data_IF_612522087159
#
_entry.id   IF_612522087159
#
_cell.length_a   1.000
_cell.length_b   1.000
_cell.length_c   1.000
_cell.angle_alpha   90.00
_cell.angle_beta   90.00
_cell.angle_gamma   90.00
#
_symmetry.space_group_name_H-M   'P 1'
#
loop_
_entity.id
_entity.type
_entity.pdbx_description
1 polymer ?
#
# COMPACT_ATOMS: atom_id res chain seq x y z
N UNK A 1 8.95 -17.49 -40.37
CA UNK A 1 7.43 -17.43 -39.90
C UNK A 1 6.91 -17.43 -38.72
N UNK A 2 6.30 -16.17 -38.57
CA UNK A 2 5.87 -15.75 -37.40
C UNK A 2 4.36 -17.01 -37.15
N UNK A 3 4.93 -17.57 -35.61
CA UNK A 3 2.98 -18.17 -35.52
C UNK A 3 2.39 -17.58 -35.17
N UNK A 4 1.01 -17.72 -35.53
CA UNK A 4 0.03 -16.97 -35.38
C UNK A 4 -0.48 -16.69 -34.11
N UNK A 5 -0.70 -15.53 -33.63
CA UNK A 5 -1.47 -15.34 -31.87
C UNK A 5 -2.06 -16.20 -31.53
N UNK A 6 -2.82 -16.70 -32.10
CA UNK A 6 -3.89 -18.13 -31.58
C UNK A 6 -3.35 -19.12 -31.96
N UNK A 7 -2.36 -19.80 -32.50
CA UNK A 7 -1.82 -20.82 -31.74
C UNK A 7 -0.89 -21.09 -30.52
N UNK A 8 -0.31 -19.68 -30.55
CA UNK A 8 0.75 -19.59 -29.38
C UNK A 8 -0.62 -20.04 -27.91
N UNK A 9 -1.32 -18.90 -27.67
CA UNK A 9 -2.62 -18.53 -26.78
C UNK A 9 -3.23 -20.16 -26.37
N UNK A 10 -3.43 -21.03 -27.85
CA UNK A 10 -3.74 -22.10 -27.10
C UNK A 10 -3.12 -23.31 -26.99
N UNK A 11 -1.83 -23.22 -27.26
CA UNK A 11 -0.61 -23.84 -26.77
C UNK A 11 -0.62 -23.38 -25.00
N UNK A 12 -0.39 -21.97 -24.54
CA UNK A 12 0.01 -21.59 -23.41
C UNK A 12 -1.46 -21.88 -22.77
N UNK A 13 -3.28 -22.22 -23.15
CA UNK A 13 -3.68 -22.79 -22.79
C UNK A 13 -3.70 -23.84 -22.34
N UNK A 14 -3.48 -25.25 -23.26
CA UNK A 14 -3.40 -26.39 -22.62
C UNK A 14 -2.38 -26.17 -22.22
N UNK A 15 -0.99 -25.55 -22.10
CA UNK A 15 0.10 -25.83 -20.84
C UNK A 15 -0.31 -25.69 -19.48
N UNK A 16 -1.19 -24.59 -19.20
CA UNK A 16 -1.87 -24.10 -18.54
C UNK A 16 -2.75 -25.16 -17.32
N UNK A 17 -3.33 -25.98 -18.64
CA UNK A 17 -4.41 -26.87 -18.03
C UNK A 17 -3.69 -28.21 -17.31
N UNK A 18 -2.69 -28.43 -18.01
CA UNK A 18 -1.54 -29.52 -17.70
C UNK A 18 -0.88 -28.96 -16.39
N UNK A 19 -0.91 -27.52 -16.20
CA UNK A 19 -0.07 -27.39 -14.96
C UNK A 19 -1.45 -27.00 -13.76
N UNK A 20 -2.95 -27.92 -13.52
CA UNK A 20 -3.45 -27.88 -12.32
C UNK A 20 -2.68 -28.00 -11.50
N UNK A 21 -2.25 -27.40 -10.43
CA UNK A 21 -2.10 -28.41 -8.92
C UNK A 21 -3.07 -28.90 -9.00
N UNK A 22 -3.06 -30.52 -8.64
CA UNK A 22 -3.81 -30.75 -7.32
C UNK A 22 -3.58 -30.47 -6.01
N UNK A 23 -4.77 -29.85 -5.64
CA UNK A 23 -5.14 -28.93 -4.76
C UNK A 23 -4.91 -29.86 -3.31
N UNK A 24 -3.54 -30.25 -2.79
CA UNK A 24 -2.80 -31.14 -1.76
C UNK A 24 -2.82 -30.40 -0.87
N UNK A 25 -3.85 -31.36 0.42
CA UNK A 25 -3.71 -30.40 1.50
C UNK A 25 -2.05 -30.51 2.39
N UNK A 26 -2.15 -29.56 3.12
CA UNK A 26 -0.35 -29.11 3.84
C UNK A 26 0.46 -30.34 4.26
N UNK A 27 1.52 -30.56 3.85
CA UNK A 27 2.28 -32.31 4.43
C UNK A 27 2.25 -32.48 5.80
N UNK A 28 2.21 -31.79 6.58
CA UNK A 28 1.48 -31.71 7.81
C UNK A 28 0.16 -32.51 8.18
N UNK A 29 -1.18 -32.31 7.81
CA UNK A 29 -2.47 -32.64 7.74
C UNK A 29 -2.23 -33.77 6.98
N UNK A 30 -1.60 -34.39 6.51
CA UNK A 30 -1.61 -35.57 5.73
C UNK A 30 -0.41 -36.05 6.70
N UNK A 31 0.40 -36.01 7.55
CA UNK A 31 1.40 -36.47 8.41
C UNK A 31 0.84 -37.66 9.60
N UNK A 32 0.53 -38.80 9.38
CA UNK A 32 0.28 -40.06 10.45
C UNK A 32 0.39 -39.57 11.71
N UNK A 33 1.46 -39.30 12.27
CA UNK A 33 1.88 -38.26 13.54
C UNK A 33 0.90 -37.36 14.41
N UNK A 34 0.72 -36.24 13.23
CA UNK A 34 -0.12 -35.36 13.58
C UNK A 34 -1.84 -35.73 13.54
N UNK A 35 -2.06 -36.57 12.33
CA UNK A 35 -3.29 -37.16 12.94
C UNK A 35 -3.56 -37.93 13.95
N UNK A 36 -2.50 -38.52 14.51
CA UNK A 36 -2.54 -39.22 15.68
C UNK A 36 -2.69 -38.62 16.86
N UNK A 37 -2.18 -37.23 16.95
CA UNK A 37 -2.20 -36.33 18.16
C UNK A 37 -3.48 -35.83 17.82
N UNK A 38 -3.45 -35.21 16.69
CA UNK A 38 -5.66 -35.02 16.44
C UNK A 38 -6.20 -35.54 17.16
N UNK A 39 -6.37 -36.51 16.87
CA UNK A 39 -7.53 -37.89 17.23
C UNK A 39 -7.11 -37.94 18.79
N UNK A 40 -6.13 -38.16 19.31
CA UNK A 40 -5.71 -37.98 20.90
C UNK A 40 -6.39 -37.12 21.42
N UNK A 41 -5.89 -35.87 21.23
CA UNK A 41 -6.05 -34.48 21.80
C UNK A 41 -7.50 -34.34 21.43
N UNK A 42 -8.59 -34.23 20.70
CA UNK A 42 -9.82 -34.35 20.90
C UNK A 42 -10.41 -35.10 21.57
N UNK A 43 -9.79 -36.35 21.35
CA UNK A 43 -10.73 -37.48 22.58
C UNK A 43 -10.16 -37.33 24.32
N UNK A 44 -9.30 -36.69 24.16
CA UNK A 44 -9.16 -36.57 25.77
C UNK A 44 -9.52 -34.78 26.40
N UNK A 45 -9.36 -33.76 25.30
CA UNK A 45 -9.78 -33.01 25.81
C UNK A 45 -11.36 -31.67 25.23
N UNK A 46 -11.49 -32.45 23.84
CA UNK A 46 -13.00 -32.16 23.44
C UNK A 46 -13.95 -32.68 23.98
N UNK A 47 -14.34 -33.59 25.05
CA UNK A 47 -15.39 -34.44 24.91
C UNK A 47 -16.12 -33.31 25.97
N UNK A 48 -17.73 -33.08 25.78
CA UNK A 48 -18.12 -31.85 27.16
C UNK A 48 -18.40 -31.87 28.43
N UNK A 49 -17.73 -33.37 28.75
CA UNK A 49 -17.32 -33.64 30.27
C UNK A 49 -16.12 -32.74 30.73
N UNK A 50 -15.18 -32.63 29.78
CA UNK A 50 -13.88 -31.86 30.21
C UNK A 50 -14.08 -30.09 30.28
N UNK A 51 -13.37 -29.83 31.12
CA UNK A 51 -13.41 -28.25 31.44
C UNK A 51 -13.36 -27.73 29.98
N UNK A 52 -13.56 -26.88 29.68
CA UNK A 52 -13.58 -26.17 28.54
C UNK A 52 -12.18 -25.30 28.22
N UNK A 53 -11.49 -24.69 27.41
CA UNK A 53 -10.39 -24.11 26.97
C UNK A 53 -10.45 -22.85 27.61
N UNK A 54 -9.42 -21.91 28.37
CA UNK A 54 -9.08 -21.32 28.87
C UNK A 54 -10.40 -20.17 28.40
N UNK A 55 -11.12 -19.14 29.36
CA UNK A 55 -11.81 -18.10 28.33
C UNK A 55 -11.70 -17.09 27.63
N UNK A 56 -10.53 -16.53 27.76
CA UNK A 56 -9.64 -15.78 26.86
C UNK A 56 -9.30 -16.37 25.39
N UNK A 57 -9.09 -17.97 25.02
CA UNK A 57 -9.06 -18.25 23.94
C UNK A 57 -10.67 -18.36 23.40
N UNK A 58 -11.45 -18.66 24.08
CA UNK A 58 -13.00 -18.82 24.03
C UNK A 58 -13.49 -17.51 23.59
N UNK A 59 -13.01 -16.75 24.20
CA UNK A 59 -13.70 -14.81 23.93
C UNK A 59 -13.26 -14.49 22.32
N UNK A 60 -12.54 -15.30 21.65
CA UNK A 60 -11.43 -14.79 20.51
C UNK A 60 -11.96 -16.10 19.60
N UNK A 61 -13.18 -17.09 20.08
CA UNK A 61 -13.46 -17.44 18.88
C UNK A 61 -12.70 -18.86 18.72
N UNK A 62 -11.90 -19.33 19.43
CA UNK A 62 -10.83 -20.69 19.60
C UNK A 62 -11.86 -21.58 19.63
N UNK A 63 -12.56 -22.65 19.27
CA UNK A 63 -12.46 -24.04 19.56
C UNK A 63 -11.69 -24.72 20.25
N UNK A 64 -12.05 -26.39 20.69
CA UNK A 64 -11.34 -26.82 21.43
C UNK A 64 -10.34 -27.70 20.21
N UNK A 65 -11.05 -28.25 19.33
CA UNK A 65 -10.15 -28.50 17.92
C UNK A 65 -9.06 -27.60 17.36
N UNK A 66 -9.25 -26.28 17.34
CA UNK A 66 -8.08 -25.33 16.37
C UNK A 66 -6.95 -25.41 17.62
N UNK A 67 -7.41 -25.20 19.32
CA UNK A 67 -6.25 -25.20 20.00
C UNK A 67 -5.79 -26.87 20.51
N UNK A 68 -6.53 -27.75 19.72
CA UNK A 68 -5.77 -29.30 19.51
C UNK A 68 -4.99 -29.16 18.49
N UNK A 69 -5.48 -29.16 17.36
CA UNK A 69 -4.27 -28.84 15.92
C UNK A 69 -2.96 -27.67 16.33
N UNK A 70 -3.44 -26.43 17.32
CA UNK A 70 -2.20 -25.79 17.72
C UNK A 70 -1.51 -26.69 18.56
N UNK A 71 -1.81 -27.32 19.39
CA UNK A 71 -0.95 -28.01 20.59
C UNK A 71 -0.38 -28.88 20.01
N UNK A 72 -0.62 -29.61 18.81
CA UNK A 72 0.11 -30.85 17.90
C UNK A 72 0.83 -30.39 16.70
N UNK A 73 0.72 -29.23 16.03
CA UNK A 73 1.40 -28.62 15.02
C UNK A 73 2.93 -28.10 15.88
N UNK A 74 2.52 -27.63 17.16
CA UNK A 74 3.77 -27.48 18.04
C UNK A 74 4.48 -28.78 18.69
N UNK A 75 3.63 -29.40 18.71
CA UNK A 75 4.53 -30.77 19.32
C UNK A 75 5.10 -31.58 17.99
N UNK A 76 4.88 -31.65 16.65
CA UNK A 76 5.14 -32.30 15.76
C UNK A 76 6.06 -31.22 15.36
N UNK A 77 6.19 -30.56 15.50
CA UNK A 77 7.74 -28.74 14.87
C UNK A 77 8.50 -29.69 15.87
N UNK A 78 8.59 -29.15 17.31
CA UNK A 78 9.48 -29.80 18.25
C UNK A 78 9.81 -30.64 18.24
N UNK A 79 9.69 -32.33 17.93
CA UNK A 79 10.08 -33.57 17.68
C UNK A 79 10.64 -34.01 16.44
N UNK A 80 10.68 -33.03 15.48
CA UNK A 80 11.17 -33.35 14.13
C UNK A 80 12.60 -33.85 14.18
N UNK A 81 12.88 -34.89 13.57
CA UNK A 81 14.14 -34.83 13.24
C UNK A 81 15.31 -34.04 12.71
N UNK A 82 15.95 -34.15 13.26
CA UNK A 82 17.51 -32.99 13.06
C UNK A 82 17.59 -33.38 11.16
N UNK A 83 17.72 -32.06 10.35
CA UNK A 83 17.26 -32.45 8.95
C UNK A 83 16.29 -32.72 8.50
N UNK A 84 15.29 -32.99 9.25
CA UNK A 84 13.95 -33.16 8.46
C UNK A 84 13.52 -31.98 8.01
N UNK A 85 12.36 -31.71 6.75
CA UNK A 85 11.69 -30.27 6.83
C UNK A 85 10.94 -30.31 7.47
N UNK A 86 10.70 -28.61 7.68
CA UNK A 86 9.81 -28.32 8.35
C UNK A 86 8.23 -28.47 7.64
N UNK A 87 6.69 -28.80 8.21
CA UNK A 87 6.02 -29.04 7.87
C UNK A 87 5.09 -27.78 8.50
N UNK A 88 4.06 -27.55 6.71
CA UNK A 88 2.50 -26.55 7.11
C UNK A 88 1.37 -27.48 7.27
N UNK A 89 0.63 -26.80 7.98
CA UNK A 89 -0.58 -27.54 9.05
C UNK A 89 -1.45 -26.50 8.62
N UNK A 90 -2.72 -26.76 7.95
CA UNK A 90 -3.55 -26.14 7.61
C UNK A 90 -3.36 -25.17 6.90
N UNK A 91 -2.45 -24.87 5.43
CA UNK A 91 -1.63 -24.16 5.18
C UNK A 91 -1.30 -22.94 5.69
N UNK A 92 -0.71 -23.32 6.88
CA UNK A 92 0.23 -22.53 8.19
C UNK A 92 1.20 -22.69 8.60
N UNK A 93 2.45 -22.21 8.43
CA UNK A 93 3.32 -22.65 10.09
C UNK A 93 2.75 -22.53 11.20
N UNK A 94 3.73 -23.17 12.08
CA UNK A 94 3.60 -23.51 13.80
C UNK A 94 4.04 -22.06 14.31
N UNK A 95 2.96 -21.34 14.17
CA UNK A 95 3.29 -20.05 14.93
C UNK A 95 3.43 -20.10 16.46
N UNK A 96 4.07 -19.23 17.07
CA UNK A 96 3.62 -18.88 18.82
C UNK A 96 2.43 -17.81 18.74
N UNK A 97 1.74 -18.30 19.23
CA UNK A 97 0.42 -17.17 19.49
C UNK A 97 0.80 -16.51 20.96
N UNK A 98 0.25 -14.86 20.57
CA UNK A 98 0.23 -14.19 21.86
C UNK A 98 -0.87 -14.00 22.87
N UNK A 99 -1.11 -14.92 23.74
CA UNK A 99 -2.64 -15.01 24.33
C UNK A 99 -3.31 -15.58 22.82
N UNK A 100 -4.27 -15.24 22.50
CA UNK A 100 -5.27 -15.38 21.75
C UNK A 100 -5.11 -15.09 20.46
N UNK A 101 -3.91 -14.08 20.33
CA UNK A 101 -3.43 -13.98 18.77
C UNK A 101 -2.45 -14.35 18.13
N UNK A 102 -3.27 -15.06 16.76
CA UNK A 102 -2.18 -15.91 15.67
C UNK A 102 -0.76 -15.64 15.65
N UNK A 103 -1.15 -14.67 15.03
CA UNK A 103 0.17 -14.34 14.22
C UNK A 103 0.76 -12.51 14.93
N UNK A 104 1.33 -12.50 15.98
CA UNK A 104 1.68 -11.77 16.97
C UNK A 104 2.08 -10.38 16.33
N UNK A 105 3.42 -11.15 15.11
CA UNK A 105 4.52 -9.89 14.46
C UNK A 105 3.67 -9.04 13.09
N UNK A 106 3.08 -10.46 12.22
CA UNK A 106 2.06 -9.43 11.15
C UNK A 106 1.49 -8.49 11.49
N UNK A 107 0.31 -9.04 12.93
CA UNK A 107 -0.52 -7.34 13.75
C UNK A 107 0.45 -6.36 13.93
N UNK A 108 1.44 -6.80 14.37
CA UNK A 108 2.12 -5.06 14.43
C UNK A 108 2.40 -4.79 12.93
N UNK A 109 2.88 -5.43 12.44
CA UNK A 109 3.47 -4.67 10.75
C UNK A 109 2.13 -4.06 10.10
N UNK A 110 0.97 -4.89 10.39
CA UNK A 110 -0.18 -4.34 9.81
C UNK A 110 -0.44 -2.98 10.17
N UNK A 111 -0.08 -2.74 12.09
CA UNK A 111 -0.74 -1.85 12.37
C UNK A 111 0.33 -0.74 12.60
N UNK A 112 1.57 -0.92 12.24
CA UNK A 112 2.79 -0.35 11.31
C UNK A 112 2.35 0.69 10.10
N UNK A 113 1.48 0.12 8.94
CA UNK A 113 1.37 0.07 7.84
C UNK A 113 -0.12 1.14 7.78
N UNK A 114 -1.33 0.75 8.55
CA UNK A 114 -2.02 1.53 9.43
C UNK A 114 -1.47 2.71 9.68
N UNK A 115 -0.74 2.78 10.63
CA UNK A 115 -0.08 3.97 11.64
C UNK A 115 0.72 5.08 10.52
N UNK A 116 0.97 4.51 9.10
CA UNK A 116 1.63 5.71 7.96
C UNK A 116 0.67 5.91 7.09
N UNK A 117 -0.22 5.19 6.66
CA UNK A 117 -1.62 5.31 6.07
C UNK A 117 -2.08 6.84 6.61
N UNK A 118 -2.06 6.74 8.19
CA UNK A 118 -3.01 8.21 9.10
C UNK A 118 -2.41 9.48 8.97
N UNK A 119 -0.73 8.95 8.95
CA UNK A 119 0.02 10.19 9.06
C UNK A 119 -0.11 10.36 7.23
N UNK A 120 -0.07 10.04 6.28
CA UNK A 120 -0.15 10.05 5.26
C UNK A 120 -1.48 11.13 4.91
N UNK A 121 -2.37 11.13 5.30
CA UNK A 121 -4.15 11.08 5.44
C UNK A 121 -3.97 12.78 6.14
N UNK A 122 -3.22 12.60 7.15
CA UNK A 122 -3.14 13.79 7.93
C UNK A 122 -1.84 15.29 7.24
N UNK A 123 -1.38 14.60 6.44
CA UNK A 123 -0.26 15.50 5.94
C UNK A 123 -0.66 15.69 4.53
N UNK A 124 -1.59 15.01 3.87
CA UNK A 124 -2.59 15.58 2.47
C UNK A 124 -3.08 16.55 2.78
N UNK A 125 -4.18 16.31 4.24
CA UNK A 125 -4.62 17.20 4.56
C UNK A 125 -4.29 18.60 5.16
N UNK A 126 -3.63 18.61 5.52
CA UNK A 126 -2.45 19.84 5.80
C UNK A 126 -1.63 20.38 4.77
N UNK A 127 -1.10 19.91 3.81
CA UNK A 127 0.24 20.71 3.04
C UNK A 127 -0.80 20.94 1.87
N UNK A 128 -1.63 20.03 1.44
CA UNK A 128 -2.06 20.39 0.05
C UNK A 128 -4.05 21.41 0.10
N UNK A 129 -3.89 22.43 -0.64
CA UNK A 129 -5.42 22.73 -0.54
C UNK A 129 -6.54 22.25 -0.95
N UNK A 130 -8.14 22.71 -0.01
CA UNK A 130 -8.66 22.41 -0.57
C UNK A 130 -9.27 22.31 -1.83
N UNK A 131 -8.96 22.93 -2.43
CA UNK A 131 -9.19 23.28 -3.94
C UNK A 131 -8.57 22.48 -4.82
N UNK A 132 -7.57 22.30 -4.35
CA UNK A 132 -6.72 20.77 -4.97
C UNK A 132 -7.57 19.56 -5.01
N UNK A 133 -8.34 19.36 -6.39
CA UNK A 133 -9.27 18.48 -6.63
C UNK A 133 -8.59 16.89 -6.42
N UNK A 134 -7.40 16.88 -6.81
CA UNK A 134 -6.59 15.31 -6.57
C UNK A 134 -6.55 15.16 -4.77
N UNK A 135 -6.42 16.26 -3.98
CA UNK A 135 -6.24 16.39 -2.33
C UNK A 135 -7.38 14.92 -2.13
N UNK A 136 -8.99 15.10 -2.54
CA UNK A 136 -9.79 13.99 -2.26
C UNK A 136 -9.34 12.56 -2.70
N UNK A 137 -8.91 12.17 -3.72
CA UNK A 137 -8.61 11.27 -4.34
C UNK A 137 -7.41 10.72 -3.07
N UNK A 138 -6.74 11.68 -2.91
CA UNK A 138 -5.41 10.95 -2.07
C UNK A 138 -5.71 10.70 -0.23
N UNK A 139 -7.08 11.67 0.09
CA UNK A 139 -7.09 11.43 1.18
C UNK A 139 -8.00 9.92 1.43
N UNK A 140 -9.10 10.06 0.28
CA UNK A 140 -9.78 8.18 -0.04
C UNK A 140 -8.91 7.32 -0.24
N UNK A 141 -7.70 7.32 -1.23
CA UNK A 141 -6.99 6.64 -1.23
C UNK A 141 -6.12 5.87 0.26
N UNK A 142 -5.84 6.72 0.97
CA UNK A 142 -5.62 6.50 2.40
C UNK A 142 -6.41 6.16 3.28
N UNK A 143 -7.90 6.87 3.33
CA UNK A 143 -8.56 5.38 3.99
C UNK A 143 -9.03 4.04 3.44
N UNK A 144 -8.92 3.76 2.01
CA UNK A 144 -8.98 2.15 1.59
C UNK A 144 -8.04 1.84 1.82
N UNK A 145 -6.55 2.27 2.37
CA UNK A 145 -5.55 1.63 3.03
C UNK A 145 -5.69 1.36 4.64
N UNK A 146 -6.37 2.18 5.00
CA UNK A 146 -6.42 1.60 6.23
C UNK A 146 -7.19 0.63 6.81
N UNK A 147 -8.35 0.87 5.48
CA UNK A 147 -9.47 0.08 5.68
C UNK A 147 -8.32 -1.91 5.66
N UNK A 148 -8.04 -1.91 4.37
CA UNK A 148 -6.90 -2.49 4.19
C UNK A 148 -6.18 -3.38 6.13
N UNK A 149 -5.60 -2.34 6.46
CA UNK A 149 -4.40 -2.82 6.74
C UNK A 149 -5.25 -3.11 8.45
N UNK A 150 -6.41 -2.44 8.80
CA UNK A 150 -7.50 -3.08 9.93
C UNK A 150 -7.98 -4.53 9.65
N UNK A 151 -8.40 -4.75 8.11
CA UNK A 151 -9.02 -6.37 8.09
C UNK A 151 -7.70 -6.81 8.18
N UNK A 152 -6.42 -6.81 7.50
CA UNK A 152 -5.07 -7.58 7.79
C UNK A 152 -4.92 -7.91 9.46
N UNK A 153 -4.97 -6.93 10.04
CA UNK A 153 -4.52 -7.37 11.38
C UNK A 153 -5.44 -7.94 12.12
N UNK A 154 -7.08 -7.64 11.83
CA UNK A 154 -7.66 -8.67 12.16
C UNK A 154 -7.75 -10.01 12.11
N UNK A 155 -7.65 -10.10 10.54
CA UNK A 155 -7.13 -11.77 9.93
C UNK A 155 -5.98 -12.51 10.72
N UNK A 156 -5.01 -11.52 10.68
CA UNK A 156 -3.58 -12.32 11.75
C UNK A 156 -4.13 -12.28 13.27
N UNK A 157 -4.70 -11.82 13.49
CA UNK A 157 -5.12 -11.66 14.80
C UNK A 157 -6.04 -13.19 15.50
N UNK A 158 -6.61 -13.18 14.62
CA UNK A 158 -7.96 -14.51 14.35
C UNK A 158 -8.08 -14.80 12.84
N UNK A 159 -8.07 -15.83 12.67
CA UNK A 159 -8.47 -16.68 11.34
C UNK A 159 -9.24 -17.36 10.90
N UNK A 160 -10.35 -16.59 10.36
CA UNK A 160 -11.70 -17.41 10.49
C UNK A 160 -12.11 -16.56 8.54
N UNK A 161 -13.15 -17.88 7.80
CA UNK A 161 -13.17 -17.44 7.08
C UNK A 161 -14.16 -16.13 6.13
N UNK A 162 -14.76 -15.89 7.58
CA UNK A 162 -15.00 -14.32 7.26
C UNK A 162 -14.00 -12.87 7.20
N UNK A 163 -12.88 -12.76 8.40
CA UNK A 163 -11.93 -12.51 8.40
C UNK A 163 -10.88 -12.46 7.28
N UNK A 164 -10.75 -14.03 6.70
CA UNK A 164 -10.25 -13.78 5.47
C UNK A 164 -10.71 -13.19 4.38
N UNK A 165 -12.00 -13.61 3.99
CA UNK A 165 -12.51 -12.55 3.05
C UNK A 165 -12.60 -10.73 3.17
N UNK A 166 -12.43 -10.44 4.31
CA UNK A 166 -12.62 -9.10 4.70
C UNK A 166 -10.70 -8.42 3.64
N UNK A 167 -10.20 -9.42 4.54
CA UNK A 167 -8.46 -8.94 4.15
C UNK A 167 -8.44 -9.08 2.98
N UNK A 168 -8.69 -9.93 2.57
CA UNK A 168 -8.09 -10.56 0.78
C UNK A 168 -9.11 -8.99 0.06
N UNK A 169 -10.63 -8.98 0.30
CA UNK A 169 -11.36 -7.70 -0.52
C UNK A 169 -10.94 -6.34 0.17
N UNK A 170 -10.87 -6.38 1.18
CA UNK A 170 -9.81 -4.85 1.01
C UNK A 170 -8.39 -4.62 0.64
N UNK A 171 -7.88 -5.49 0.65
CA UNK A 171 -6.21 -5.92 -0.45
C UNK A 171 -6.93 -5.47 -1.83
N UNK A 172 -8.08 -5.61 -2.28
CA UNK A 172 -7.98 -5.89 -3.63
C UNK A 172 -8.76 -4.54 -3.84
N UNK A 173 -9.38 -3.80 -3.13
CA UNK A 173 -10.19 -2.27 -3.29
C UNK A 173 -8.69 -1.35 -2.65
N UNK A 174 -7.58 -1.92 -2.25
CA UNK A 174 -6.43 -1.11 -2.47
C UNK A 174 -5.59 -1.00 -3.53
N UNK A 175 -5.69 -2.25 -4.11
CA UNK A 175 -5.13 -2.48 -5.29
C UNK A 175 -5.84 -1.92 -6.53
N UNK A 176 -7.30 -1.88 -6.43
CA UNK A 176 -7.96 -1.66 -7.70
C UNK A 176 -7.98 0.01 -7.57
N UNK A 177 -8.42 0.44 -6.48
CA UNK A 177 -8.14 2.34 -6.35
C UNK A 177 -6.64 2.72 -6.05
N UNK A 178 -5.46 2.18 -5.98
CA UNK A 178 -4.47 2.41 -6.83
C UNK A 178 -4.15 2.62 -8.34
N UNK A 179 -4.86 1.15 -8.59
CA UNK A 179 -4.70 1.56 -10.62
C UNK A 179 -5.91 2.55 -10.62
N UNK A 180 -6.66 2.79 -10.08
CA UNK A 180 -7.88 3.71 -10.70
C UNK A 180 -7.14 4.97 -10.64
N UNK A 181 -6.41 5.43 -9.46
CA UNK A 181 -5.78 6.74 -9.38
C UNK A 181 -4.22 7.23 -10.03
N UNK A 182 -3.45 5.86 -10.52
CA UNK A 182 -3.31 5.80 -11.51
C UNK A 182 -3.33 6.54 -12.84
N UNK A 183 -4.75 5.67 -13.40
CA UNK A 183 -5.13 5.88 -14.52
C UNK A 183 -5.81 7.24 -14.53
N UNK A 184 -5.96 7.89 -13.60
CA UNK A 184 -6.96 8.85 -13.42
C UNK A 184 -6.17 10.58 -13.01
N UNK A 185 -4.55 10.00 -12.83
CA UNK A 185 -3.53 11.31 -12.37
C UNK A 185 -2.60 11.14 -14.08
N UNK A 186 -2.88 9.51 -14.67
CA UNK A 186 -1.57 9.93 -16.01
C UNK A 186 -2.46 10.03 -17.13
N UNK A 187 -3.72 10.28 -17.23
CA UNK A 187 -4.55 9.99 -18.45
C UNK A 187 -5.04 11.64 -18.08
N UNK A 188 -4.65 12.69 -16.70
CA UNK A 188 -5.21 13.80 -16.57
C UNK A 188 -7.32 13.71 -16.70
N UNK A 189 -7.38 12.27 -16.15
CA UNK A 189 -9.10 12.48 -15.65
C UNK A 189 -9.78 13.32 -14.65
N UNK A 190 -8.74 13.44 -13.99
CA UNK A 190 -8.87 14.87 -12.84
C UNK A 190 -7.57 15.59 -12.97
N UNK A 191 -7.41 16.50 -12.71
CA UNK A 191 -6.40 17.30 -12.37
C UNK A 191 -6.47 18.22 -10.72
N UNK A 192 -5.53 18.78 -10.76
CA UNK A 192 -6.23 19.69 -9.05
C UNK A 192 -6.75 20.87 -9.70
N UNK A 193 -6.95 21.30 -11.16
CA UNK A 193 -7.88 22.50 -11.49
C UNK A 193 -9.11 22.04 -12.70
N UNK A 194 -9.02 21.06 -13.02
CA UNK A 194 -9.98 20.41 -14.31
C UNK A 194 -10.28 18.48 -14.09
N UNK A 195 -11.47 18.67 -13.94
CA UNK A 195 -12.24 17.13 -14.52
C UNK A 195 -12.58 16.28 -15.58
N UNK A 196 -12.19 15.67 -16.20
CA UNK A 196 -12.50 15.36 -17.58
C UNK A 196 -13.81 14.66 -17.25
N UNK A 197 -14.28 14.60 -18.46
CA UNK A 197 -16.04 14.15 -18.85
C UNK A 197 -15.78 12.11 -18.58
N UNK A 198 -13.95 11.89 -19.15
CA UNK A 198 -13.65 10.25 -18.95
C UNK A 198 -13.59 10.05 -17.18
N UNK A 199 -13.56 10.65 -16.24
CA UNK A 199 -13.53 10.34 -15.00
C UNK A 199 -14.41 9.33 -14.74
N UNK A 200 -15.88 9.69 -14.79
CA UNK A 200 -16.97 8.90 -14.31
C UNK A 200 -16.92 7.28 -15.06
N UNK A 201 -17.09 7.08 -16.36
CA UNK A 201 -16.38 5.90 -16.85
C UNK A 201 -15.37 5.48 -16.76
N UNK A 202 -14.43 5.78 -16.24
CA UNK A 202 -13.21 5.21 -15.57
C UNK A 202 -13.37 4.26 -13.85
N UNK A 203 -13.93 5.34 -13.12
CA UNK A 203 -14.39 5.07 -12.00
C UNK A 203 -15.60 3.90 -12.30
N UNK A 204 -16.73 3.97 -12.79
CA UNK A 204 -17.61 2.85 -13.36
C UNK A 204 -16.81 1.33 -13.59
N UNK A 205 -16.07 1.49 -14.86
CA UNK A 205 -15.23 0.43 -15.26
C UNK A 205 -14.65 -0.24 -14.10
N UNK A 206 -14.06 0.20 -13.53
CA UNK A 206 -13.23 0.02 -12.26
C UNK A 206 -14.02 -1.01 -11.23
N UNK A 207 -14.95 0.19 -10.48
CA UNK A 207 -16.12 -0.45 -9.75
C UNK A 207 -16.89 -1.89 -10.07
N UNK A 208 -17.47 -1.87 -11.59
CA UNK A 208 -17.87 -2.78 -12.07
C UNK A 208 -16.64 -4.10 -11.94
N UNK A 209 -15.76 -3.87 -12.42
CA UNK A 209 -14.86 -4.98 -12.35
C UNK A 209 -14.57 -5.94 -11.42
N UNK A 210 -14.45 -4.87 -9.87
CA UNK A 210 -14.35 -5.45 -8.86
C UNK A 210 -15.47 -5.69 -7.89
N UNK A 211 -16.92 -5.32 -8.38
CA UNK A 211 -18.03 -5.63 -8.01
C UNK A 211 -17.97 -7.23 -8.80
N UNK A 212 -17.70 -7.15 -9.70
CA UNK A 212 -18.11 -8.69 -10.45
C UNK A 212 -17.15 -9.67 -9.73
N UNK A 213 -15.76 -9.36 -9.29
CA UNK A 213 -14.92 -9.83 -8.83
C UNK A 213 -15.51 -10.66 -7.58
N UNK A 214 -16.03 -9.73 -6.83
CA UNK A 214 -16.18 -9.82 -5.38
C UNK A 214 -18.04 -10.98 -5.13
N UNK A 215 -18.57 -10.72 -6.06
CA UNK A 215 -19.79 -11.65 -6.65
C UNK A 215 -19.28 -12.99 -6.68
N UNK A 216 -18.23 -12.80 -8.05
CA UNK A 216 -17.20 -14.36 -7.90
C UNK A 216 -17.22 -15.10 -6.67
N UNK A 217 -15.97 -14.44 -6.22
CA UNK A 217 -15.62 -15.00 -4.72
C UNK A 217 -16.80 -15.38 -3.91
N UNK A 218 -17.94 -14.14 -3.81
CA UNK A 218 -18.80 -14.76 -2.86
C UNK A 218 -19.56 -15.47 -3.09
N UNK A 219 -19.57 -16.34 -4.58
CA UNK A 219 -20.43 -17.25 -4.83
C UNK A 219 -19.40 -18.99 -4.42
N UNK A 220 -18.72 -18.92 -3.81
CA UNK A 220 -18.25 -19.99 -2.89
C UNK A 220 -18.36 -20.41 -1.67
N UNK A 221 -18.88 -21.03 -0.96
CA UNK A 221 -18.90 -21.45 0.33
C UNK A 221 -18.31 -20.59 0.83
N UNK A 222 -18.06 -20.57 2.30
CA UNK A 222 -17.53 -19.89 3.54
C UNK A 222 -16.30 -20.55 3.81
N UNK A 223 -15.20 -20.93 3.52
CA UNK A 223 -13.62 -21.89 3.85
C UNK A 223 -13.42 -22.43 2.57
N UNK A 224 -14.31 -22.24 1.33
CA UNK A 224 -13.43 -22.69 -0.37
C UNK A 224 -13.25 -21.52 -0.69
N UNK A 225 -12.34 -20.59 -0.46
CA UNK A 225 -11.62 -19.33 -0.99
C UNK A 225 -11.13 -19.51 -2.05
N UNK A 226 -11.52 -18.92 -3.45
CA UNK A 226 -10.95 -19.57 -4.83
C UNK A 226 -9.29 -18.89 -4.84
N UNK A 227 -8.30 -19.38 -3.80
CA UNK A 227 -7.51 -17.94 -3.95
C UNK A 227 -6.37 -18.45 -5.12
N UNK A 228 -6.23 -19.16 -6.22
CA UNK A 228 -5.77 -19.22 -7.21
C UNK A 228 -6.36 -17.95 -8.52
N UNK A 229 -7.33 -18.19 -8.60
CA UNK A 229 -8.03 -16.96 -9.38
C UNK A 229 -8.16 -15.57 -8.71
N UNK A 230 -8.49 -15.61 -7.46
CA UNK A 230 -8.20 -14.17 -6.51
C UNK A 230 -6.58 -13.83 -6.92
N UNK A 231 -5.39 -14.58 -6.55
CA UNK A 231 -3.88 -13.93 -7.03
C UNK A 231 -3.94 -13.50 -8.03
N UNK A 232 -4.67 -14.16 -9.63
CA UNK A 232 -4.33 -14.02 -10.56
C UNK A 232 -5.12 -12.64 -11.01
N UNK A 233 -6.28 -12.57 -10.41
CA UNK A 233 -6.66 -11.37 -10.57
C UNK A 233 -6.32 -9.82 -9.81
N UNK A 234 -5.50 -10.27 -8.45
CA UNK A 234 -5.03 -8.92 -8.07
C UNK A 234 -3.77 -8.72 -8.86
N UNK A 235 -2.81 -10.21 -9.34
CA UNK A 235 -1.44 -9.79 -9.91
C UNK A 235 -1.55 -9.07 -11.38
N UNK A 236 -2.54 -9.33 -12.10
CA UNK A 236 -3.00 -8.72 -13.25
C UNK A 236 -3.24 -6.87 -12.76
N UNK A 237 -3.97 -6.64 -11.99
CA UNK A 237 -4.62 -5.42 -11.77
C UNK A 237 -3.27 -4.89 -11.30
N UNK A 238 -2.31 -5.43 -10.12
CA UNK A 238 -1.14 -4.25 -9.83
C UNK A 238 0.22 -4.66 -10.77
N UNK A 239 0.49 -5.70 -12.21
CA UNK A 239 0.86 -5.27 -13.26
C UNK A 239 0.61 -4.10 -13.99
N UNK A 240 -0.49 -4.18 -13.99
CA UNK A 240 -1.05 -2.69 -14.84
C UNK A 240 -0.69 -1.61 -14.29
N UNK A 241 -0.79 -1.33 -12.85
CA UNK A 241 -0.78 -0.05 -11.94
C UNK A 241 0.88 0.19 -12.27
N UNK A 242 1.92 -1.36 -11.90
CA UNK A 242 3.22 -0.70 -12.15
C UNK A 242 3.69 -0.29 -13.56
N UNK A 243 3.46 -0.74 -14.58
CA UNK A 243 3.92 -0.61 -15.84
C UNK A 243 3.11 0.94 -16.31
N UNK A 244 2.19 1.36 -15.60
CA UNK A 244 1.55 2.61 -15.81
C UNK A 244 2.53 3.52 -14.82
N UNK A 245 2.71 3.33 -13.45
CA UNK A 245 3.54 4.52 -13.31
C UNK A 245 5.23 3.77 -13.97
N UNK A 246 6.04 3.03 -14.33
CA UNK A 246 7.00 2.66 -15.35
C UNK A 246 7.37 4.00 -16.28
N UNK A 247 6.01 3.32 -16.76
CA UNK A 247 6.24 4.31 -18.47
C UNK A 247 6.30 5.98 -17.99
N UNK A 248 5.32 6.10 -17.43
CA UNK A 248 5.05 7.82 -16.47
C UNK A 248 6.44 8.13 -16.08
N UNK A 249 7.55 7.32 -14.76
CA UNK A 249 8.48 7.45 -14.64
C UNK A 249 9.85 8.04 -16.49
N UNK A 250 9.43 6.61 -17.27
CA UNK A 250 10.37 6.95 -18.50
C UNK A 250 10.04 8.02 -19.24
N UNK A 251 8.75 8.69 -19.44
CA UNK A 251 8.04 9.58 -20.15
C UNK A 251 8.36 10.85 -20.03
N UNK A 252 9.96 11.03 -19.13
CA UNK A 252 10.53 12.51 -18.55
C UNK A 252 11.98 12.39 -19.46
N UNK A 253 12.34 10.48 -19.98
CA UNK A 253 13.57 10.43 -20.35
C UNK A 253 13.52 10.09 -22.07
N UNK A 254 12.32 9.08 -22.83
CA UNK A 254 12.29 9.07 -23.76
C UNK A 254 11.17 9.65 -24.35
N UNK A 255 10.91 9.86 -25.27
CA UNK A 255 9.92 10.17 -26.31
C UNK A 255 8.81 9.37 -27.00
N UNK A 256 7.13 9.28 -26.64
CA UNK A 256 6.57 7.95 -27.04
C UNK A 256 6.13 8.25 -28.43
N UNK A 257 5.98 7.25 -29.12
CA UNK A 257 5.17 7.45 -30.17
C UNK A 257 4.22 7.72 -30.40
N UNK A 258 3.83 9.45 -31.37
CA UNK A 258 1.93 9.15 -31.18
C UNK A 258 1.37 8.41 -32.56
N UNK A 259 0.60 7.09 -32.04
CA UNK A 259 -0.38 6.82 -32.76
C UNK A 259 -1.60 7.46 -33.66
N UNK A 260 -1.30 7.41 -34.96
CA UNK A 260 -2.20 8.29 -35.73
C UNK A 260 -3.08 6.94 -36.15
N UNK A 261 -4.16 6.69 -35.87
CA UNK A 261 -5.08 5.40 -36.49
C UNK A 261 -6.43 6.64 -37.49
N UNK A 262 -6.29 6.41 -38.98
CA UNK A 262 -6.44 6.98 -39.75
C UNK A 262 -6.14 8.27 -39.73
N UNK A 263 -7.31 9.43 -40.08
CA UNK A 263 -7.10 10.96 -40.55
C UNK A 263 -7.45 11.69 -39.28
N UNK A 264 -8.68 11.24 -38.29
CA UNK A 264 -9.25 11.67 -36.88
C UNK A 264 -8.95 10.88 -35.90
N UNK A 265 -8.25 9.71 -35.46
CA UNK A 265 -7.67 9.83 -34.37
C UNK A 265 -6.13 9.92 -34.21
N UNK A 266 -5.70 10.60 -33.17
CA UNK A 266 -4.37 11.05 -32.78
C UNK A 266 -3.49 10.91 -31.61
N UNK A 267 -3.26 9.63 -30.65
CA UNK A 267 -3.49 9.27 -29.52
C UNK A 267 -1.66 9.54 -29.11
N UNK A 268 -1.71 10.15 -28.40
CA UNK A 268 -0.30 10.48 -27.52
C UNK A 268 -0.28 10.35 -26.45
N UNK A 269 1.04 10.09 -25.70
CA UNK A 269 1.64 9.69 -24.32
C UNK A 269 1.04 11.28 -24.02
N UNK A 270 0.32 11.37 -22.35
CA UNK A 270 -0.15 12.85 -22.03
C UNK A 270 1.82 13.36 -21.34
N UNK A 271 1.86 14.50 -21.49
CA UNK A 271 2.75 15.47 -20.81
C UNK A 271 2.77 14.83 -19.43
N UNK A 272 3.61 14.87 -18.32
CA UNK A 272 3.49 14.27 -17.09
C UNK A 272 2.47 15.96 -16.42
N UNK A 273 3.47 16.69 -16.70
CA UNK A 273 2.88 18.28 -16.12
C UNK A 273 2.95 19.32 -17.05
N UNK A 274 1.86 19.22 -17.87
CA UNK A 274 1.84 20.42 -18.79
C UNK A 274 1.24 21.68 -17.69
N UNK A 275 1.24 22.68 -18.90
CA UNK A 275 1.65 22.84 -20.34
C UNK A 275 3.24 22.56 -20.75
N UNK A 276 4.41 22.19 -20.14
CA UNK A 276 5.46 22.28 -19.75
C UNK A 276 6.00 20.92 -21.34
N UNK A 277 7.14 20.84 -22.31
CA UNK A 277 7.53 19.47 -22.65
C UNK A 277 8.33 19.25 -22.15
N UNK A 278 8.36 17.60 -21.46
CA UNK A 278 9.23 16.45 -20.12
C UNK A 278 10.78 16.76 -21.03
N UNK A 279 10.71 17.15 -22.31
CA UNK A 279 12.15 16.82 -23.12
C UNK A 279 12.83 18.42 -23.35
N UNK A 280 11.97 19.63 -23.23
CA UNK A 280 12.32 21.08 -23.00
C UNK A 280 12.94 21.55 -21.58
N UNK A 281 12.48 20.90 -20.88
CA UNK A 281 12.14 21.57 -19.15
C UNK A 281 13.43 20.40 -18.41
N UNK A 282 13.90 20.80 -17.71
CA UNK A 282 14.61 19.46 -16.20
C UNK A 282 13.38 18.87 -16.16
N UNK A 283 13.77 17.46 -15.39
CA UNK A 283 13.01 16.69 -15.72
C UNK A 283 13.08 17.07 -13.41
N UNK A 284 11.54 16.69 -13.42
CA UNK A 284 11.96 17.22 -11.75
C UNK A 284 12.47 15.76 -11.06
N UNK A 285 12.97 16.50 -9.69
CA UNK A 285 13.69 15.67 -9.00
C UNK A 285 13.60 14.57 -8.96
N UNK A 286 11.37 13.83 -8.53
CA UNK A 286 11.16 12.54 -8.32
C UNK A 286 10.78 11.83 -9.38
N UNK A 287 10.72 12.71 -10.35
CA UNK A 287 10.31 11.80 -12.09
C UNK A 287 10.96 10.05 -11.82
N UNK A 288 11.57 9.45 -11.11
CA UNK A 288 12.81 8.36 -11.37
C UNK A 288 11.49 7.64 -9.85
N UNK A 289 11.38 8.42 -9.13
CA UNK A 289 10.98 7.56 -7.40
C UNK A 289 9.50 6.71 -7.93
N UNK A 290 8.52 6.82 -8.87
CA UNK A 290 7.59 5.85 -9.07
C UNK A 290 8.45 4.64 -9.69
N UNK A 291 9.52 4.66 -10.95
CA UNK A 291 9.84 3.12 -11.00
C UNK A 291 10.84 2.75 -10.16
N UNK A 292 11.49 3.61 -8.99
CA UNK A 292 12.27 3.04 -8.10
C UNK A 292 11.42 2.05 -6.84
N UNK A 293 10.19 2.85 -6.70
CA UNK A 293 9.35 2.15 -5.59
C UNK A 293 8.46 0.77 -6.42
N UNK A 294 7.90 1.34 -7.63
CA UNK A 294 7.86 -0.35 -7.97
C UNK A 294 8.97 -1.47 -7.94
N UNK A 295 9.85 -1.05 -8.89
CA UNK A 295 11.22 -2.49 -8.32
C UNK A 295 11.28 -2.83 -7.06
N UNK A 296 11.22 -1.72 -5.91
CA UNK A 296 11.18 -2.07 -4.69
C UNK A 296 10.37 -3.05 -4.18
N UNK A 297 8.93 -2.43 -4.62
CA UNK A 297 8.12 -3.34 -4.08
C UNK A 297 7.45 -4.93 -4.57
N UNK A 298 7.90 -4.79 -6.29
CA UNK A 298 8.14 -6.13 -6.64
C UNK A 298 9.31 -6.89 -5.88
N UNK A 299 10.18 -6.05 -5.65
CA UNK A 299 11.28 -7.25 -4.82
C UNK A 299 10.61 -7.88 -3.47
N UNK A 300 10.05 -6.75 -2.63
CA UNK A 300 9.36 -6.92 -1.43
C UNK A 300 8.48 -8.02 -1.38
N UNK A 301 7.83 -8.13 -2.56
CA UNK A 301 6.16 -9.20 -3.14
C UNK A 301 7.33 -10.00 -3.47
N UNK A 302 8.33 -10.43 -3.77
CA UNK A 302 9.31 -11.67 -4.23
C UNK A 302 9.63 -12.84 -2.70
N UNK A 303 9.53 -11.86 -1.79
CA UNK A 303 9.47 -12.55 -0.26
C UNK A 303 8.69 -14.22 0.03
N UNK A 304 6.92 -13.73 -0.56
CA UNK A 304 6.42 -14.78 -0.73
C UNK A 304 6.38 -15.81 -1.44
N UNK A 305 7.04 -15.76 -2.32
CA UNK A 305 7.81 -16.83 -3.40
C UNK A 305 8.81 -17.47 -2.36
N UNK A 306 9.21 -17.38 -1.56
CA UNK A 306 9.70 -18.35 -0.58
C UNK A 306 9.35 -19.18 0.40
N UNK A 307 8.53 -18.46 1.01
CA UNK A 307 7.32 -19.29 2.04
C UNK A 307 8.29 -19.85 2.84
N UNK A 308 8.65 -19.48 3.50
CA UNK A 308 9.99 -20.20 4.63
C UNK A 308 9.50 -19.97 5.88
N UNK A 309 10.09 -21.41 6.66
CA UNK A 309 9.66 -21.80 8.38
C UNK A 309 9.91 -20.54 8.93
N UNK A 310 9.06 -20.09 9.72
CA UNK A 310 9.12 -18.76 10.84
C UNK A 310 10.46 -18.59 11.65
N UNK A 311 11.16 -17.63 11.32
CA UNK A 311 12.25 -17.64 12.20
C UNK A 311 11.61 -17.21 13.29
N UNK A 312 12.61 -17.69 14.79
CA UNK A 312 12.12 -18.01 16.08
C UNK A 312 10.42 -18.51 16.16
N UNK A 313 9.65 -18.70 15.57
CA UNK A 313 8.17 -19.55 15.20
C UNK A 313 7.45 -17.95 15.27
N UNK A 314 7.86 -16.81 14.50
CA UNK A 314 7.03 -15.50 14.81
C UNK A 314 7.21 -15.19 13.35
N UNK A 315 7.85 -14.62 12.89
CA UNK A 315 8.38 -13.80 11.84
C UNK A 315 8.38 -14.93 10.57
N UNK A 316 7.51 -14.65 9.62
CA UNK A 316 7.84 -15.67 8.52
C UNK A 316 7.99 -14.32 6.83
N UNK A 317 7.86 -15.37 5.64
CA UNK A 317 7.78 -14.38 4.72
C UNK A 317 6.87 -13.77 4.67
N UNK A 318 5.44 -13.07 4.79
CA UNK A 318 4.57 -12.83 5.11
C UNK A 318 4.69 -11.64 5.75
N UNK A 319 4.87 -11.61 6.80
CA UNK A 319 5.54 -10.80 8.28
C UNK A 319 6.65 -9.92 7.50
N UNK A 320 7.42 -10.33 7.05
CA UNK A 320 8.87 -9.39 6.01
C UNK A 320 8.41 -8.25 4.97
N UNK A 321 7.18 -9.19 4.00
CA UNK A 321 6.57 -8.31 3.47
C UNK A 321 5.78 -7.21 3.77
N UNK A 322 5.00 -7.05 5.25
CA UNK A 322 4.21 -6.27 5.56
C UNK A 322 5.62 -5.22 6.12
N UNK A 323 6.40 -5.85 6.81
CA UNK A 323 7.37 -4.85 7.51
C UNK A 323 8.04 -4.07 6.16
N UNK A 324 8.24 -4.77 5.08
CA UNK A 324 8.66 -4.10 4.04
C UNK A 324 7.90 -2.54 3.01
N UNK A 325 6.14 -3.28 3.44
CA UNK A 325 5.67 -2.73 3.22
C UNK A 325 5.42 -1.00 3.84
N UNK A 326 5.96 -0.87 5.03
CA UNK A 326 5.88 0.56 5.97
C UNK A 326 6.90 1.45 5.46
N UNK A 327 8.34 1.50 5.20
CA UNK A 327 8.92 2.30 4.60
C UNK A 327 8.38 2.75 2.73
N UNK A 328 8.32 1.86 2.10
CA UNK A 328 7.82 2.03 0.82
C UNK A 328 6.04 2.86 1.10
N UNK A 329 5.47 2.28 1.42
CA UNK A 329 4.55 3.68 2.09
C UNK A 329 4.61 5.19 2.19
N UNK A 330 5.89 5.04 3.00
CA UNK A 330 5.96 6.47 3.60
C UNK A 330 6.65 7.45 1.85
N UNK A 331 7.55 6.59 1.38
CA UNK A 331 7.76 6.99 0.10
C UNK A 331 6.86 7.26 -1.25
N UNK A 332 6.07 6.27 -0.94
CA UNK A 332 4.79 6.41 -1.89
C UNK A 332 3.75 7.96 -1.70
N UNK A 333 3.87 7.78 -0.58
CA UNK A 333 3.10 9.02 0.26
C UNK A 333 3.87 10.28 0.09
N UNK A 334 4.73 10.45 -0.24
CA UNK A 334 6.13 11.62 -0.36
C UNK A 334 5.73 12.34 -2.21
N UNK A 335 5.93 11.13 -2.87
CA UNK A 335 5.83 10.76 -4.42
C UNK A 335 4.56 11.40 -4.66
N UNK A 336 3.25 11.18 -4.25
CA UNK A 336 2.44 11.22 -4.62
C UNK A 336 1.60 12.83 -4.11
N UNK A 337 1.89 13.32 -3.04
CA UNK A 337 1.83 14.80 -2.38
C UNK A 337 2.59 15.84 -3.48
N UNK A 338 3.92 14.87 -3.93
CA UNK A 338 4.77 15.85 -4.75
C UNK A 338 4.51 16.24 -5.97
N UNK A 339 4.05 15.20 -6.68
CA UNK A 339 3.56 15.44 -7.91
C UNK A 339 1.92 16.14 -7.87
N UNK A 340 1.45 15.52 -7.13
CA UNK A 340 0.32 16.50 -7.20
C UNK A 340 0.21 18.08 -7.00
N UNK A 341 1.23 18.61 -6.13
CA UNK A 341 1.40 19.69 -6.13
C UNK A 341 2.62 20.12 -6.96
N UNK A 342 3.33 19.54 -7.73
CA UNK A 342 3.69 19.94 -9.39
C UNK A 342 3.28 20.36 -10.01
N UNK A 343 1.72 19.02 -10.21
CA UNK A 343 1.10 19.68 -11.59
C UNK A 343 0.17 20.73 -10.52
N UNK A 344 -0.51 20.55 -10.33
CA UNK A 344 -0.89 22.22 -9.34
C UNK A 344 -0.18 23.19 -9.74
N UNK A 345 0.79 22.89 -9.30
CA UNK A 345 2.34 24.62 -9.78
C UNK A 345 2.22 24.80 -11.01
N UNK A 346 2.55 23.40 -12.67
CA UNK A 346 1.93 23.50 -14.01
C UNK A 346 1.38 24.04 -14.25
N UNK A 347 -0.08 24.17 -13.53
CA UNK A 347 -1.24 24.51 -14.75
C UNK A 347 -1.41 25.92 -13.75
N UNK A 348 -1.42 26.24 -12.93
CA UNK A 348 -1.10 27.92 -12.15
C UNK A 348 -0.30 28.63 -12.76
N UNK A 349 0.66 27.74 -13.21
CA UNK A 349 1.73 28.61 -13.75
C UNK A 349 1.39 29.11 -15.03
N UNK A 350 0.69 28.44 -15.94
CA UNK A 350 -0.06 28.68 -16.94
C UNK A 350 -1.53 29.90 -16.98
N UNK A 351 -2.03 30.03 -16.40
CA UNK A 351 -3.03 31.00 -15.85
C UNK A 351 -2.92 32.31 -15.24
N UNK A 352 -1.63 32.49 -15.03
CA UNK A 352 -1.30 34.10 -15.00
C UNK A 352 -1.34 34.55 -13.75
N UNK A 353 -1.40 33.41 -12.75
CA UNK A 353 -1.11 33.99 -11.24
C UNK A 353 0.47 33.38 -10.80
N UNK A 354 1.39 34.40 -11.31
CA UNK A 354 2.36 34.48 -10.72
C UNK A 354 2.55 35.02 -9.28
N UNK A 355 3.04 34.06 -8.18
CA UNK A 355 3.76 34.45 -7.11
C UNK A 355 5.03 35.10 -7.83
N UNK A 356 5.63 36.36 -8.56
CA UNK A 356 6.60 36.70 -9.11
C UNK A 356 8.02 36.22 -7.83
N UNK A 357 9.27 35.92 -8.56
CA UNK A 357 10.17 35.31 -8.33
C UNK A 357 10.39 36.50 -9.04
N UNK A 358 11.44 37.70 -8.34
CA UNK A 358 12.19 38.33 -9.77
C UNK A 358 13.51 37.71 -10.46
N UNK A 359 12.88 37.94 -11.71
CA UNK A 359 13.76 37.69 -12.79
C UNK A 359 15.44 38.40 -12.49
N UNK A 360 16.54 37.77 -12.28
CA UNK A 360 17.60 38.50 -12.35
C UNK A 360 17.86 38.83 -13.59
N UNK A 361 17.65 40.17 -14.11
CA UNK A 361 18.32 40.53 -14.93
C UNK A 361 19.10 40.99 -14.98
N UNK A 362 20.48 40.36 -15.58
CA UNK A 362 21.84 40.46 -15.71
C UNK A 362 22.17 42.13 -16.23
N UNK A 363 22.01 43.08 -15.39
CA UNK A 363 22.51 44.42 -16.00
C UNK A 363 23.32 45.15 -15.22
N UNK A 364 25.01 45.00 -15.80
CA UNK A 364 25.96 45.61 -15.29
C UNK A 364 25.92 47.35 -14.57
N UNK A 365 26.10 47.30 -13.36
CA UNK A 365 26.22 48.64 -12.69
C UNK A 365 26.71 48.96 -10.81
N UNK A 366 28.24 48.68 -10.98
CA UNK A 366 28.92 49.81 -9.82
C UNK A 366 28.19 49.97 -8.52
N UNK A 367 28.73 49.47 -7.56
CA UNK A 367 29.61 50.17 -6.26
C UNK A 367 28.16 50.12 -5.02
N UNK A 368 28.65 49.19 -3.89
CA UNK A 368 27.83 49.55 -2.97
C UNK A 368 28.89 48.49 -1.59
N UNK A 369 29.20 49.29 -0.52
CA UNK A 369 29.35 47.97 0.56
C UNK A 369 28.66 47.10 1.75
N UNK A 370 28.74 46.53 2.42
CA UNK A 370 27.70 45.71 2.80
C UNK A 370 27.42 45.63 3.76
N UNK A 371 26.21 45.60 4.61
CA UNK A 371 25.56 45.61 5.94
C UNK A 371 25.09 44.53 6.33
N UNK A 372 25.48 43.95 7.08
CA UNK A 372 24.78 42.05 7.12
C UNK A 372 23.88 42.10 8.58
N UNK A 373 23.16 40.91 8.07
CA UNK A 373 22.81 40.29 8.95
C UNK A 373 21.90 39.07 8.43
N UNK A 374 22.21 37.85 8.42
CA UNK A 374 21.48 37.04 7.57
C UNK A 374 20.35 35.92 8.57
N UNK A 375 19.33 36.17 8.15
CA UNK A 375 17.81 35.64 8.40
C UNK A 375 17.93 34.18 7.79
N UNK A 376 18.64 33.33 8.29
CA UNK A 376 18.45 32.29 7.88
C UNK A 376 16.58 31.47 8.03
N UNK A 377 16.43 31.05 6.84
CA UNK A 377 15.30 30.29 6.19
C UNK A 377 14.89 29.49 6.56
N UNK A 378 13.77 28.76 7.31
CA UNK A 378 14.15 27.47 7.30
C UNK A 378 14.09 26.49 6.74
N UNK A 379 14.74 25.66 6.08
CA UNK A 379 14.95 24.61 5.22
C UNK A 379 14.17 23.51 5.64
N UNK A 380 13.53 22.73 5.18
CA UNK A 380 12.81 21.16 5.80
C UNK A 380 14.43 20.18 5.54
N UNK A 381 14.31 19.24 6.33
CA UNK A 381 15.64 18.57 6.35
C UNK A 381 14.98 18.11 5.27
N UNK A 382 16.15 17.41 4.24
CA UNK A 382 16.09 16.37 3.41
C UNK A 382 16.27 14.76 3.94
N UNK A 383 15.73 14.11 3.06
CA UNK A 383 15.57 12.49 3.39
C UNK A 383 17.31 11.86 3.82
N UNK A 384 18.14 12.14 3.60
CA UNK A 384 19.48 11.74 3.71
C UNK A 384 19.60 12.10 5.31
N UNK A 385 19.16 13.40 5.78
CA UNK A 385 19.33 13.70 6.94
C UNK A 385 18.35 13.26 7.82
N UNK A 386 17.41 12.88 7.56
CA UNK A 386 16.12 12.40 8.17
C UNK A 386 16.74 10.74 9.00
N UNK A 387 17.68 10.11 7.80
CA UNK A 387 17.66 8.93 7.88
C UNK A 387 19.42 8.85 8.25
N UNK A 388 19.90 9.59 8.81
CA UNK A 388 21.75 9.64 9.16
C UNK A 388 20.92 10.28 10.82
N UNK A 389 19.73 10.49 11.18
CA UNK A 389 19.93 11.02 13.01
C UNK A 389 19.95 12.01 13.28
N UNK A 390 20.56 13.16 11.92
CA UNK A 390 20.90 14.33 12.49
C UNK A 390 19.97 15.47 12.93
N UNK A 391 18.55 14.61 12.70
CA UNK A 391 17.70 16.19 12.92
C UNK A 391 16.63 15.38 14.55
N UNK A 392 17.15 16.53 15.36
CA UNK A 392 16.24 16.46 16.29
C UNK A 392 15.08 17.52 16.30
N UNK A 393 13.92 17.09 16.34
CA UNK A 393 12.84 17.77 16.35
C UNK A 393 12.54 18.15 17.67
N UNK A 394 12.87 19.80 17.31
CA UNK A 394 12.43 20.50 18.46
C UNK A 394 11.01 21.04 18.93
N UNK A 395 10.75 20.92 20.07
CA UNK A 395 9.91 21.00 20.66
C UNK A 395 9.24 22.53 20.58
N UNK A 396 7.91 23.22 20.82
CA UNK A 396 7.99 24.28 20.44
C UNK A 396 7.83 25.34 22.25
N UNK A 397 9.00 25.91 22.25
CA UNK A 397 8.67 27.26 23.06
C UNK A 397 8.05 28.40 23.18
N UNK A 398 7.70 28.82 24.28
CA UNK A 398 6.32 29.70 24.06
C UNK A 398 6.79 31.27 24.00
N UNK A 399 5.69 31.77 23.13
CA UNK A 399 6.17 32.74 22.45
C UNK A 399 6.24 34.08 23.35
N UNK A 400 6.94 35.11 23.13
CA UNK A 400 7.24 36.18 24.07
C UNK A 400 6.08 37.56 24.28
N UNK A 401 5.75 37.64 25.45
CA UNK A 401 4.55 38.61 25.86
C UNK A 401 4.53 39.91 25.51
N UNK A 402 3.34 40.45 25.23
CA UNK A 402 2.96 41.43 24.86
C UNK A 402 2.44 42.59 26.00
N UNK A 403 3.45 43.54 26.30
CA UNK A 403 3.43 44.49 27.68
C UNK A 403 2.80 45.58 27.38
N UNK A 404 1.19 45.55 27.78
CA UNK A 404 0.79 46.65 27.76
C UNK A 404 0.88 48.25 27.74
N UNK A 405 -0.77 48.63 26.94
CA UNK A 405 -0.94 49.82 27.70
C UNK A 405 -2.36 50.09 28.27
N UNK A 406 -2.07 50.46 30.15
CA UNK A 406 -3.11 50.60 30.51
C UNK A 406 -3.09 52.66 30.35
N UNK A 407 -4.52 52.85 30.57
CA UNK A 407 -4.70 54.69 31.28
C UNK A 407 -5.98 54.32 31.04
N UNK A 408 -6.33 55.37 32.49
CA UNK A 408 -8.03 55.55 33.66
C UNK A 408 -8.83 56.46 33.64
N UNK A 409 -9.59 55.47 34.18
CA UNK A 409 -11.20 56.60 34.47
C UNK A 409 -12.30 55.58 35.17
N UNK A 410 -11.97 55.76 36.42
CA UNK A 410 -12.72 56.19 37.54
C UNK A 410 -13.83 55.83 38.03
N UNK A 411 -14.31 55.61 39.24
CA UNK A 411 -15.88 55.13 39.89
C UNK A 411 -16.31 55.04 39.36
N UNK A 412 -17.72 54.35 39.59
CA UNK A 412 -18.10 53.98 41.10
C UNK A 412 -19.84 55.00 41.10
N UNK A 413 -20.79 54.28 42.04
CA UNK A 413 -21.64 53.21 41.93
C UNK A 413 -23.07 53.02 41.47
N UNK A 414 -23.86 51.94 41.37
CA UNK A 414 -24.33 51.75 42.54
C UNK A 414 -24.89 49.67 42.51
#
# INVERSE_FOLDING_TARGET
>A
MPIPFSRLAIALGIASLLLIPLAYASSGDRNPTFQHCLRGCAHTYCDPSQPPIPFYLRLFGWTCSENCAYQCSHSFTNNIRPGSRYHQFYGKWAFYRLGPFQEPFSIIMSLGNLWVNLQGISSVRRRMRSENKLRKWLVALGFVQVNTWIWSAVFHARDKPWTERLDYFSATLTIAFTLLYSIVRILHFQTPLYTSRFLLPACTAVALLVLGHFTYILSFPLGQFPYGYHTMFNLCLGLIHNALWVVWSFSFRFPYPTLRLGRFLSLSFPHPYPPHNPYENPAPKESSTPAVLVGLTTLAMSLELWDFAPLFRVIDAHSLWHTATIPLTMGWWHFLMTDALELEGSLMGQNGMGVGLPEESSGSGRGGRPLGKDAEVPTTPTFQQLASGRARLASPSPSPGTRMRISPKSSKPE
#
